data_IF_454705904668
#
_entry.id   IF_454705904668
#
_cell.length_a   1.000
_cell.length_b   1.000
_cell.length_c   1.000
_cell.angle_alpha   90.00
_cell.angle_beta   90.00
_cell.angle_gamma   90.00
#
_symmetry.space_group_name_H-M   'P 1'
#
loop_
_entity.id
_entity.type
_entity.pdbx_description
1 polymer ?
#
# COMPACT_ATOMS: atom_id res chain seq x y z
N UNK A 1 60.33 39.09 1.49
CA UNK A 1 58.76 38.76 2.62
C UNK A 1 57.75 38.69 1.30
N UNK A 2 57.38 36.99 0.75
CA UNK A 2 57.04 36.73 -0.68
C UNK A 2 55.98 36.14 -0.14
N UNK A 3 56.35 35.18 1.00
CA UNK A 3 55.15 33.55 1.59
C UNK A 3 53.71 34.01 1.66
N UNK A 4 53.46 35.25 2.33
CA UNK A 4 52.12 35.32 2.70
C UNK A 4 50.64 34.93 1.72
N UNK A 5 51.23 35.95 0.23
CA UNK A 5 50.40 35.71 -0.99
C UNK A 5 49.57 33.99 -1.05
N UNK A 6 50.98 33.45 -1.23
CA UNK A 6 50.93 31.87 -1.80
C UNK A 6 49.94 30.99 -0.60
N UNK A 7 49.99 31.03 0.41
CA UNK A 7 49.42 30.69 1.38
C UNK A 7 48.00 30.84 1.23
N UNK A 8 47.48 31.74 1.21
CA UNK A 8 46.11 32.56 1.19
C UNK A 8 45.31 31.92 -0.04
N UNK A 9 45.81 32.31 -1.10
CA UNK A 9 45.47 32.03 -2.53
C UNK A 9 45.32 30.06 -2.21
N UNK A 10 46.08 28.97 -1.51
CA UNK A 10 46.20 27.67 -1.63
C UNK A 10 44.81 27.85 -0.36
N UNK A 11 44.61 28.43 0.58
CA UNK A 11 43.21 28.13 1.43
C UNK A 11 42.14 29.25 0.87
N UNK A 12 42.02 29.76 0.18
CA UNK A 12 40.99 30.13 -0.65
C UNK A 12 40.51 28.91 -1.68
N UNK A 13 41.41 28.50 -2.38
CA UNK A 13 40.90 27.28 -3.32
C UNK A 13 40.64 26.15 -2.60
N UNK A 14 40.98 25.70 -1.71
CA UNK A 14 40.70 24.68 -0.47
C UNK A 14 39.17 24.93 -0.14
N UNK A 15 38.48 26.32 0.47
CA UNK A 15 37.48 26.60 0.91
C UNK A 15 36.79 26.91 -0.34
N UNK A 16 37.09 26.79 -1.59
CA UNK A 16 35.71 27.13 -2.54
C UNK A 16 35.37 25.51 -2.88
N UNK A 17 36.21 24.49 -2.95
CA UNK A 17 36.27 23.07 -3.66
C UNK A 17 35.32 22.49 -2.60
N UNK A 18 35.67 22.74 -0.87
CA UNK A 18 34.81 22.22 0.30
C UNK A 18 33.29 23.02 0.14
N UNK A 19 33.10 24.38 -0.60
CA UNK A 19 32.01 24.77 -0.81
C UNK A 19 31.24 24.01 -2.01
N UNK A 20 31.74 23.61 -2.75
CA UNK A 20 31.08 23.21 -4.15
C UNK A 20 30.73 21.36 -3.39
N UNK A 21 32.10 20.92 -3.17
CA UNK A 21 31.39 19.55 -2.71
C UNK A 21 30.20 19.86 -1.64
N UNK A 22 29.88 20.72 -0.35
CA UNK A 22 28.77 20.65 0.14
C UNK A 22 27.34 20.72 -0.16
N UNK A 23 27.50 21.41 -1.47
CA UNK A 23 26.16 22.18 -2.32
C UNK A 23 26.38 20.86 -2.84
N UNK A 24 26.88 20.20 -3.75
CA UNK A 24 26.41 19.41 -4.46
C UNK A 24 26.06 17.80 -3.79
N UNK A 25 26.84 17.68 -2.74
CA UNK A 25 26.06 16.82 -1.83
C UNK A 25 24.79 16.70 -1.22
N UNK A 26 24.41 18.46 -0.22
CA UNK A 26 23.69 18.52 0.03
C UNK A 26 22.47 18.64 -1.28
N UNK A 27 22.70 18.50 -2.13
CA UNK A 27 21.43 18.59 -3.43
C UNK A 27 20.99 17.64 -3.85
N UNK A 28 22.23 16.17 -3.81
CA UNK A 28 22.02 15.07 -3.84
C UNK A 28 21.36 14.44 -3.31
N UNK A 29 21.35 14.68 -1.52
CA UNK A 29 20.42 14.26 -0.46
C UNK A 29 19.28 14.39 -0.32
N UNK A 30 18.96 15.85 -0.75
CA UNK A 30 17.95 16.98 -1.30
C UNK A 30 16.77 15.67 -2.27
N UNK A 31 17.39 15.21 -3.55
CA UNK A 31 16.95 14.62 -4.14
C UNK A 31 16.47 13.71 -4.17
N UNK A 32 17.93 12.92 -3.23
CA UNK A 32 17.23 11.74 -2.79
C UNK A 32 15.70 11.23 -1.81
N UNK A 33 15.73 12.45 -0.90
CA UNK A 33 14.71 12.49 -0.25
C UNK A 33 13.42 12.50 -0.85
N UNK A 34 13.36 13.68 -1.79
CA UNK A 34 12.39 14.03 -2.81
C UNK A 34 11.64 12.34 -3.31
N UNK A 35 12.71 11.87 -4.05
CA UNK A 35 12.36 10.49 -4.92
C UNK A 35 11.75 9.27 -3.93
N UNK A 36 12.17 9.60 -3.07
CA UNK A 36 11.69 8.71 -1.82
C UNK A 36 10.46 8.42 -0.82
N UNK A 37 10.28 10.19 -1.18
CA UNK A 37 8.79 10.36 -1.07
C UNK A 37 7.76 10.16 -1.67
N UNK A 38 8.14 10.59 -3.06
CA UNK A 38 7.37 10.10 -4.07
C UNK A 38 7.14 8.53 -4.02
N UNK A 39 8.35 7.82 -3.78
CA UNK A 39 8.10 6.39 -4.48
C UNK A 39 7.10 5.60 -3.22
N UNK A 40 7.28 6.11 -2.08
CA UNK A 40 6.55 5.90 -1.04
C UNK A 40 4.93 6.25 -1.39
N UNK A 41 4.91 7.02 -1.81
CA UNK A 41 3.11 7.33 -1.77
C UNK A 41 3.05 6.48 -3.37
N UNK A 42 3.61 6.17 -4.54
CA UNK A 42 3.17 5.27 -5.30
C UNK A 42 2.90 3.93 -4.72
N UNK A 43 3.31 3.41 -3.63
CA UNK A 43 3.79 1.88 -2.85
C UNK A 43 2.00 2.13 -1.71
N UNK A 44 2.03 3.49 -0.94
CA UNK A 44 0.59 3.43 -0.24
C UNK A 44 -0.43 3.48 -1.31
N UNK A 45 -0.93 4.37 -2.51
CA UNK A 45 -1.93 4.75 -3.29
C UNK A 45 -2.29 2.56 -3.79
N UNK A 46 -0.97 2.06 -4.53
CA UNK A 46 -1.42 0.77 -4.82
C UNK A 46 -1.78 0.32 -3.94
N UNK A 47 -0.90 0.27 -2.75
CA UNK A 47 -1.42 -0.99 -0.99
C UNK A 47 -2.92 -0.46 -1.24
N UNK A 48 -3.30 0.83 -1.00
CA UNK A 48 -5.10 1.55 -0.77
C UNK A 48 -5.64 0.83 -2.16
N UNK A 49 -5.47 1.00 -3.50
CA UNK A 49 -6.27 0.56 -4.26
C UNK A 49 -6.39 -1.29 -4.03
N UNK A 50 -5.48 -2.00 -3.51
CA UNK A 50 -5.57 -3.45 -3.67
C UNK A 50 -6.42 -3.77 -2.22
N UNK A 51 -6.25 -3.23 -1.12
CA UNK A 51 -7.29 -3.53 -0.01
C UNK A 51 -8.58 -3.23 -0.01
N UNK A 52 -8.62 -1.98 -0.75
CA UNK A 52 -10.30 -1.26 -1.14
C UNK A 52 -10.98 -2.35 -2.75
N UNK A 53 -9.74 -2.73 -3.25
CA UNK A 53 -10.76 -4.10 -4.16
C UNK A 53 -11.00 -5.18 -3.88
N UNK A 54 -10.27 -5.90 -2.22
CA UNK A 54 -10.01 -6.95 -1.88
C UNK A 54 -11.16 -6.92 -0.67
N UNK A 55 -11.65 -5.58 0.14
CA UNK A 55 -12.34 -5.42 0.92
C UNK A 55 -13.80 -4.86 0.08
N UNK A 56 -13.94 -4.45 -1.33
CA UNK A 56 -15.08 -4.49 -1.77
C UNK A 56 -15.51 -5.49 -2.66
N UNK A 57 -16.84 -6.58 -2.53
CA UNK A 57 -17.42 -7.37 -3.17
C UNK A 57 -18.70 -7.28 -3.39
N UNK A 58 -19.38 -7.54 -4.27
CA UNK A 58 -20.56 -7.67 -4.64
C UNK A 58 -20.82 -9.38 -5.58
N UNK A 59 -22.29 -10.09 -4.74
CA UNK A 59 -22.05 -11.84 -4.98
C UNK A 59 -22.86 -11.69 -6.28
N UNK A 60 -23.11 -10.19 -7.08
CA UNK A 60 -23.91 -10.19 -8.38
C UNK A 60 -22.74 -10.41 -9.57
N UNK A 61 -21.41 -9.67 -9.05
CA UNK A 61 -19.96 -9.28 -9.68
C UNK A 61 -19.03 -9.97 -9.49
N UNK A 62 -19.05 -11.55 -9.72
CA UNK A 62 -17.87 -12.61 -9.03
C UNK A 62 -16.78 -12.30 -9.79
N UNK A 63 -17.05 -12.39 -11.24
CA UNK A 63 -15.64 -12.14 -11.81
C UNK A 63 -15.23 -11.32 -12.37
N UNK A 64 -15.96 -10.05 -12.00
CA UNK A 64 -15.28 -8.21 -11.93
C UNK A 64 -14.86 -8.08 -10.43
N UNK A 65 -14.74 -9.06 -9.42
CA UNK A 65 -14.03 -8.72 -8.07
C UNK A 65 -12.68 -9.43 -8.84
N UNK A 66 -12.74 -10.90 -8.91
CA UNK A 66 -11.47 -11.66 -9.35
C UNK A 66 -10.32 -10.56 -10.34
N UNK A 67 -10.82 -10.38 -11.19
CA UNK A 67 -10.41 -9.37 -12.41
C UNK A 67 -9.40 -8.06 -12.00
N UNK A 68 -10.80 -7.21 -11.18
CA UNK A 68 -10.07 -6.32 -10.41
C UNK A 68 -8.25 -6.84 -9.34
N UNK A 69 -8.97 -7.46 -8.62
CA UNK A 69 -8.03 -8.38 -7.71
C UNK A 69 -6.50 -8.47 -8.46
N UNK A 70 -6.71 -9.70 -9.31
CA UNK A 70 -5.51 -9.97 -10.43
C UNK A 70 -5.07 -8.72 -11.49
N UNK A 71 -5.49 -7.56 -11.37
CA UNK A 71 -5.03 -6.57 -11.99
C UNK A 71 -4.01 -5.50 -11.06
N UNK A 72 -4.06 -5.86 -9.82
CA UNK A 72 -4.01 -4.99 -8.64
C UNK A 72 -2.70 -6.05 -8.16
N UNK A 73 -2.34 -7.47 -8.36
CA UNK A 73 -1.82 -8.30 -7.68
C UNK A 73 -0.33 -9.47 -8.94
N UNK A 74 0.33 -9.41 -8.31
CA UNK A 74 1.25 -10.25 -8.39
C UNK A 74 1.70 -11.82 -8.16
N UNK A 75 2.79 -12.54 -8.44
CA UNK A 75 3.06 -13.63 -7.53
C UNK A 75 2.03 -14.58 -7.11
N UNK A 76 2.59 -14.52 -5.95
CA UNK A 76 1.42 -16.01 -5.15
C UNK A 76 0.03 -15.49 -4.79
N UNK A 77 -0.31 -13.79 -4.94
CA UNK A 77 -1.35 -13.22 -4.61
C UNK A 77 -2.39 -13.57 -5.88
N UNK A 78 -1.45 -13.57 -7.21
CA UNK A 78 -2.26 -13.61 -8.28
C UNK A 78 -2.64 -14.72 -8.36
N UNK A 79 -1.39 -15.91 -8.58
CA UNK A 79 -1.96 -17.01 -9.05
C UNK A 79 -3.36 -17.73 -7.91
N UNK A 80 -3.41 -16.82 -6.81
CA UNK A 80 -4.26 -17.62 -5.27
C UNK A 80 -5.62 -17.15 -5.92
N UNK A 81 -5.60 -15.63 -6.73
CA UNK A 81 -6.69 -15.35 -7.21
C UNK A 81 -7.35 -15.78 -8.13
N UNK A 82 -6.31 -16.45 -9.17
CA UNK A 82 -6.56 -16.67 -10.10
C UNK A 82 -6.98 -18.33 -10.33
N UNK A 83 -7.33 -19.05 -9.55
CA UNK A 83 -7.44 -19.99 -9.17
C UNK A 83 -8.46 -20.31 -7.83
N UNK A 84 -9.13 -19.46 -7.35
CA UNK A 84 -10.01 -19.26 -6.60
C UNK A 84 -10.75 -19.26 -7.34
N UNK A 85 -12.01 -19.89 -6.51
CA UNK A 85 -13.48 -19.83 -6.54
C UNK A 85 -14.32 -18.99 -5.69
N UNK A 86 -15.10 -18.64 -6.18
CA UNK A 86 -16.44 -17.85 -5.29
C UNK A 86 -16.99 -18.55 -4.67
N UNK A 87 -16.69 -18.38 -3.20
CA UNK A 87 -17.35 -19.77 -2.36
C UNK A 87 -18.88 -19.62 -2.20
N UNK A 88 -19.64 -20.72 -2.18
CA UNK A 88 -21.12 -21.20 -3.03
C UNK A 88 -21.97 -19.98 -1.71
N UNK A 89 -21.31 -20.42 -0.41
CA UNK A 89 -22.05 -19.67 0.73
C UNK A 89 -22.10 -18.22 0.39
N UNK A 90 -20.66 -17.19 -0.23
CA UNK A 90 -20.96 -15.87 -0.17
C UNK A 90 -22.39 -15.70 -1.21
N UNK A 91 -22.77 -16.33 -2.13
CA UNK A 91 -23.30 -16.49 -3.36
C UNK A 91 -24.82 -16.46 -2.63
N UNK A 92 -24.54 -17.56 -1.97
CA UNK A 92 -26.41 -18.00 -1.80
C UNK A 92 -26.81 -17.06 -0.28
N UNK A 93 -26.09 -16.57 0.54
CA UNK A 93 -26.32 -15.56 1.12
C UNK A 93 -26.21 -13.69 0.77
N UNK A 94 -26.37 -13.68 -0.79
CA UNK A 94 -26.39 -12.63 -1.37
C UNK A 94 -25.33 -11.40 -0.74
N UNK A 95 -24.04 -11.90 -0.78
CA UNK A 95 -23.64 -11.37 0.45
C UNK A 95 -22.76 -10.29 -0.06
N UNK A 96 -22.37 -8.97 0.51
CA UNK A 96 -22.04 -7.66 0.01
C UNK A 96 -20.88 -7.23 0.66
N UNK A 97 -19.29 -6.95 0.63
CA UNK A 97 -18.73 -5.97 1.14
C UNK A 97 -18.23 -4.93 0.70
N UNK A 98 -18.50 -3.79 1.73
CA UNK A 98 -18.10 -2.28 1.18
C UNK A 98 -16.74 -1.74 1.83
N UNK A 99 -15.42 -1.29 1.50
CA UNK A 99 -14.72 -1.10 1.85
C UNK A 99 -14.87 0.52 2.58
N UNK A 100 -14.98 1.22 3.91
CA UNK A 100 -14.86 2.56 4.25
C UNK A 100 -13.85 2.89 4.41
N UNK A 101 -13.27 3.18 5.70
CA UNK A 101 -12.08 4.24 5.60
C UNK A 101 -10.78 3.03 5.90
N UNK A 102 -9.35 3.65 5.16
CA UNK A 102 -8.34 2.92 5.19
C UNK A 102 -7.17 4.03 5.46
N UNK A 103 -6.88 3.13 6.06
CA UNK A 103 -5.17 4.11 6.47
C UNK A 103 -4.02 2.95 5.94
N UNK A 104 -2.93 3.53 5.18
CA UNK A 104 -1.99 3.32 4.88
C UNK A 104 -0.68 3.58 5.53
N UNK A 105 0.10 2.75 5.64
CA UNK A 105 1.35 3.02 6.08
C UNK A 105 2.50 2.33 5.50
N UNK A 106 3.23 3.12 4.84
CA UNK A 106 4.46 2.30 4.34
C UNK A 106 5.72 1.74 5.57
N UNK A 107 6.17 0.62 5.72
CA UNK A 107 7.08 0.04 6.90
C UNK A 107 8.12 -0.38 6.45
N UNK A 108 8.55 -0.66 5.14
CA UNK A 108 9.62 -0.41 4.30
C UNK A 108 9.74 -0.30 2.96
N UNK A 109 10.73 0.22 2.57
CA UNK A 109 10.63 0.67 1.24
C UNK A 109 11.59 0.63 0.35
N UNK A 110 12.32 -0.07 -1.21
CA UNK A 110 13.11 0.13 -1.80
C UNK A 110 12.54 0.41 -3.01
N UNK A 111 13.88 0.44 -4.32
CA UNK A 111 12.98 0.79 -5.85
C UNK A 111 12.24 -0.40 -6.30
N UNK A 112 12.44 -1.38 -5.50
CA UNK A 112 12.15 -2.91 -6.47
C UNK A 112 10.95 -3.67 -5.53
N UNK A 113 10.82 -3.17 -3.93
CA UNK A 113 10.26 -3.16 -3.43
C UNK A 113 9.50 -2.92 -2.11
N UNK A 114 8.41 -3.17 -1.41
CA UNK A 114 8.24 -2.32 0.05
C UNK A 114 7.44 -3.27 0.48
N UNK A 115 6.75 -2.99 1.93
CA UNK A 115 6.29 -3.23 2.72
C UNK A 115 4.87 -2.56 3.13
N UNK A 116 3.48 -2.68 3.23
CA UNK A 116 2.55 -2.03 3.99
C UNK A 116 1.73 -2.34 4.68
N UNK A 117 1.25 -1.34 5.90
CA UNK A 117 0.23 -2.11 6.89
C UNK A 117 -0.78 -0.95 6.66
N UNK A 118 -1.83 -1.57 6.18
CA UNK A 118 -2.83 -1.39 6.33
C UNK A 118 -4.17 -1.09 7.55
N UNK A 119 -4.99 -0.86 8.40
CA UNK A 119 -5.78 -0.76 8.96
C UNK A 119 -7.42 -0.47 8.05
N UNK A 120 -8.21 -1.20 8.00
CA UNK A 120 -9.70 -0.81 7.09
C UNK A 120 -10.82 -1.09 8.11
N UNK A 121 -11.63 -0.36 7.64
CA UNK A 121 -13.58 -0.33 8.29
C UNK A 121 -14.07 -1.06 7.33
N UNK A 122 -14.87 -1.96 7.30
CA UNK A 122 -15.53 -3.08 6.34
C UNK A 122 -17.29 -3.15 6.88
N UNK A 123 -17.92 -2.73 6.49
CA UNK A 123 -18.95 -3.41 6.09
C UNK A 123 -19.82 -4.82 5.68
N UNK A 124 -19.79 -5.45 6.29
CA UNK A 124 -20.41 -6.67 5.60
C UNK A 124 -22.17 -7.09 5.53
N UNK A 125 -22.19 -7.47 4.23
CA UNK A 125 -23.98 -7.40 4.38
C UNK A 125 -23.93 -8.97 3.79
N UNK A 126 -25.32 -9.82 4.41
CA UNK A 126 -25.39 -11.05 4.11
C UNK A 126 -27.16 -11.48 4.42
N UNK A 127 -27.56 -12.17 3.73
CA UNK A 127 -29.35 -12.68 4.10
C UNK A 127 -29.16 -13.93 4.81
N UNK A 128 -29.38 -13.95 5.85
CA UNK A 128 -29.73 -15.25 6.41
C UNK A 128 -30.32 -15.96 5.43
N UNK A 129 -30.26 -17.18 5.31
CA UNK A 129 -30.77 -18.01 4.20
C UNK A 129 -32.22 -19.04 4.84
N UNK A 130 -32.11 -19.21 6.01
CA UNK A 130 -33.26 -19.73 6.85
C UNK A 130 -34.17 -18.80 7.21
N UNK A 131 -33.88 -17.66 7.55
CA UNK A 131 -35.41 -16.19 8.01
C UNK A 131 -35.45 -15.24 6.71
N UNK A 132 -34.46 -15.58 5.72
CA UNK A 132 -34.73 -13.82 4.86
C UNK A 132 -34.09 -12.86 5.62
N UNK A 133 -33.47 -12.79 6.89
CA UNK A 133 -33.08 -11.28 7.36
C UNK A 133 -31.51 -10.99 6.99
N UNK A 134 -31.67 -9.43 6.56
CA UNK A 134 -30.36 -9.08 6.29
C UNK A 134 -29.91 -8.84 7.41
N UNK A 135 -28.96 -9.44 7.72
CA UNK A 135 -27.34 -9.30 8.86
C UNK A 135 -26.28 -8.39 8.26
N UNK A 136 -26.28 -7.28 9.32
CA UNK A 136 -25.08 -6.24 8.80
C UNK A 136 -24.39 -6.60 9.83
N UNK A 137 -22.75 -6.69 9.42
CA UNK A 137 -21.92 -6.95 10.15
C UNK A 137 -20.51 -5.58 10.07
N UNK A 138 -19.67 -5.16 10.87
CA UNK A 138 -19.05 -4.07 10.71
C UNK A 138 -17.86 -4.36 11.35
N UNK A 139 -16.59 -4.40 11.04
CA UNK A 139 -15.05 -5.29 11.24
C UNK A 139 -13.98 -4.44 10.96
N UNK A 140 -13.25 -4.13 12.07
CA UNK A 140 -11.90 -3.50 11.46
C UNK A 140 -11.07 -4.31 11.42
N UNK A 141 -10.13 -4.59 10.70
CA UNK A 141 -8.97 -5.28 9.66
C UNK A 141 -7.47 -4.67 9.61
N UNK A 142 -6.82 -5.35 10.60
CA UNK A 142 -5.59 -5.02 9.75
C UNK A 142 -4.53 -6.22 8.79
N UNK A 143 -4.32 -5.81 8.44
CA UNK A 143 -3.60 -6.05 6.94
C UNK A 143 -1.86 -5.62 6.47
N UNK A 144 -1.02 -6.88 6.06
CA UNK A 144 0.08 -6.52 5.73
C UNK A 144 0.34 -7.12 4.31
N UNK A 145 0.57 -5.66 3.34
CA UNK A 145 0.85 -6.31 1.89
C UNK A 145 2.74 -6.00 1.71
N UNK A 146 2.99 -6.86 0.70
CA UNK A 146 4.16 -6.91 0.35
C UNK A 146 4.00 -6.30 -1.45
N UNK A 147 4.91 -5.49 -1.54
CA UNK A 147 4.76 -5.39 -2.94
C UNK A 147 5.64 -5.18 -3.65
N UNK A 148 5.52 -5.41 -5.06
CA UNK A 148 7.15 -6.07 -5.82
C UNK A 148 6.83 -4.88 -7.22
N UNK A 149 7.47 -3.97 -7.96
CA UNK A 149 7.80 -2.95 -8.28
C UNK A 149 7.95 -3.66 -10.02
N UNK A 150 6.61 -4.14 -11.15
CA UNK A 150 6.91 -4.75 -12.33
C UNK A 150 6.71 -3.49 -13.35
N UNK A 151 7.60 -3.56 -14.36
CA UNK A 151 7.21 -3.14 -15.83
C UNK A 151 6.84 -1.41 -14.83
N UNK A 152 7.77 -0.69 -13.99
CA UNK A 152 7.26 0.50 -13.32
C UNK A 152 5.95 0.73 -12.35
N UNK A 153 5.07 -0.33 -12.20
CA UNK A 153 3.95 -0.19 -11.77
C UNK A 153 4.05 -1.38 -10.22
N UNK A 154 3.44 -0.22 -9.14
CA UNK A 154 3.65 -1.22 -8.05
C UNK A 154 2.55 -2.43 -7.69
N UNK A 155 2.57 -3.65 -7.32
CA UNK A 155 1.80 -4.60 -7.44
C UNK A 155 1.98 -5.31 -6.05
N UNK A 156 0.58 -6.50 -5.54
CA UNK A 156 0.81 -6.18 -4.54
C UNK A 156 1.10 -8.04 -4.68
N UNK A 157 1.99 -8.98 -4.56
CA UNK A 157 3.10 -10.07 -4.08
C UNK A 157 2.59 -10.90 -2.97
N UNK A 158 2.28 -10.26 -1.76
CA UNK A 158 1.64 -11.11 -0.78
C UNK A 158 0.59 -10.03 0.02
N UNK A 159 -0.42 -10.90 0.44
CA UNK A 159 -1.16 -10.28 1.24
C UNK A 159 -1.33 -11.19 2.62
N UNK A 160 -1.11 -10.51 3.64
CA UNK A 160 -2.17 -11.27 4.85
C UNK A 160 -2.61 -10.57 5.64
N UNK A 161 -3.99 -10.83 6.54
CA UNK A 161 -4.56 -10.72 7.28
C UNK A 161 -4.23 -10.73 8.18
N UNK A 162 -3.96 -9.89 9.24
CA UNK A 162 -3.25 -9.83 10.78
C UNK A 162 -4.07 -10.13 11.94
N UNK A 163 -5.09 -9.23 11.60
CA UNK A 163 -6.38 -9.18 13.22
C UNK A 163 -7.65 -8.51 12.08
N UNK A 164 -8.85 -9.54 12.46
CA UNK A 164 -10.33 -8.99 12.29
C UNK A 164 -10.72 -8.95 13.67
N UNK A 165 -11.55 -7.44 13.53
CA UNK A 165 -12.17 -7.54 14.82
C UNK A 165 -13.75 -6.98 14.39
N UNK A 166 -14.69 -7.49 15.28
CA UNK A 166 -16.24 -6.40 15.46
C UNK A 166 -15.88 -5.27 15.85
N UNK A 167 -16.42 -4.36 15.06
CA UNK A 167 -16.59 -2.95 15.50
C UNK A 167 -18.25 -3.16 16.37
N UNK A 168 -17.88 -2.84 17.28
CA UNK A 168 -18.72 -2.85 18.45
C UNK A 168 -19.88 -1.37 18.22
N UNK A 169 -20.80 -1.38 17.55
CA UNK A 169 -21.95 -0.38 17.52
C UNK A 169 -22.36 0.05 19.10
N UNK A 170 -21.38 1.15 19.55
CA UNK A 170 -21.77 1.95 20.41
C UNK A 170 -23.06 2.20 19.68
N UNK A 171 -24.07 1.61 20.42
CA UNK A 171 -25.44 2.35 20.07
C UNK A 171 -25.71 3.40 21.08
N UNK A 172 -26.22 5.00 20.25
CA UNK A 172 -26.84 6.03 21.09
C UNK A 172 -27.89 5.59 20.39
#
# INVERSE_FOLDING_TARGET
MTGGRGVMLILGGLAATLLVIAIVSGWQGANRLRGQGEGMGEVEEAARLFVEAYGTFDFREPDGYRERLMSLSTGDVHAAVATSQVDPTALGQQQTMTTGAVSIQVTAYSDTEATASATTEQTRRAVDPATGQLREQQLRQHVTCRLLRIDGRWLVAEFRLRSEEPLQNTGR
#
